data_IF_290841648440
#
_entry.id   IF_290841648440
#
_cell.length_a   1.000
_cell.length_b   1.000
_cell.length_c   1.000
_cell.angle_alpha   90.00
_cell.angle_beta   90.00
_cell.angle_gamma   90.00
#
_symmetry.space_group_name_H-M   'P 1'
#
loop_
_entity.id
_entity.type
_entity.pdbx_description
1 polymer ?
#
# COMPACT_ATOMS: atom_id res chain seq x y z
N UNK A 1 -24.20 -8.26 -7.88
CA UNK A 1 -23.24 -7.27 -9.07
C UNK A 1 -22.93 -6.10 -8.47
N UNK A 2 -22.29 -5.48 -7.47
CA UNK A 2 -21.99 -4.04 -7.16
C UNK A 2 -21.48 -3.31 -8.29
N UNK A 3 -22.09 -2.47 -8.91
CA UNK A 3 -21.26 -1.52 -9.89
C UNK A 3 -20.41 -0.70 -8.78
N UNK A 4 -19.55 -0.86 -9.58
CA UNK A 4 -17.76 0.24 -9.21
C UNK A 4 -18.12 1.40 -9.01
N UNK A 5 -19.08 2.10 -8.17
CA UNK A 5 -19.65 3.28 -8.56
C UNK A 5 -18.76 4.50 -8.88
N UNK A 6 -18.63 5.04 -9.94
CA UNK A 6 -17.79 5.71 -11.01
C UNK A 6 -17.25 7.01 -10.09
N UNK A 7 -16.66 6.80 -8.90
CA UNK A 7 -15.89 8.08 -8.02
C UNK A 7 -15.57 9.15 -9.43
N UNK A 8 -15.19 10.23 -9.35
CA UNK A 8 -14.33 11.54 -10.03
C UNK A 8 -12.66 10.76 -9.82
N UNK A 9 -12.20 10.34 -11.23
CA UNK A 9 -11.06 10.23 -10.72
C UNK A 9 -10.08 11.45 -10.64
N UNK A 10 -9.51 11.32 -9.17
CA UNK A 10 -8.71 12.50 -8.69
C UNK A 10 -7.34 12.86 -9.43
N UNK A 11 -6.79 11.91 -9.99
CA UNK A 11 -6.24 12.06 -11.07
C UNK A 11 -5.78 11.64 -12.46
N UNK A 12 -5.56 11.90 -13.11
CA UNK A 12 -6.03 11.93 -14.67
C UNK A 12 -5.15 10.37 -15.37
N UNK A 13 -4.08 9.82 -14.55
CA UNK A 13 -2.82 9.11 -14.92
C UNK A 13 -3.72 7.69 -13.89
N UNK A 14 -4.62 7.99 -13.51
CA UNK A 14 -5.24 6.75 -12.32
C UNK A 14 -6.13 5.96 -12.92
N UNK A 15 -6.29 5.04 -13.40
CA UNK A 15 -7.08 3.78 -13.78
C UNK A 15 -7.53 3.30 -12.73
N UNK A 16 -8.97 2.99 -13.28
CA UNK A 16 -9.95 2.01 -12.34
C UNK A 16 -9.57 0.55 -13.16
N UNK A 17 -9.09 0.21 -12.11
CA UNK A 17 -8.73 -1.15 -12.28
C UNK A 17 -9.76 -2.58 -12.07
N UNK A 18 -10.61 -3.53 -12.88
CA UNK A 18 -11.39 -4.36 -12.64
C UNK A 18 -11.04 -5.42 -11.69
N UNK A 19 -9.68 -6.07 -11.66
CA UNK A 19 -9.11 -6.90 -10.76
C UNK A 19 -8.14 -6.51 -10.22
N UNK A 20 -8.50 -7.26 -8.50
CA UNK A 20 -6.78 -6.70 -7.79
C UNK A 20 -5.55 -7.10 -8.69
N UNK A 21 -5.61 -7.82 -9.43
CA UNK A 21 -4.38 -8.29 -10.12
C UNK A 21 -3.72 -7.52 -10.79
N UNK A 22 -4.37 -6.82 -11.65
CA UNK A 22 -4.01 -5.73 -12.54
C UNK A 22 -3.83 -4.56 -11.76
N UNK A 23 -3.94 -4.07 -10.18
CA UNK A 23 -3.30 -3.16 -9.55
C UNK A 23 -1.62 -3.57 -8.93
N UNK A 24 -1.92 -4.72 -8.54
CA UNK A 24 -0.73 -5.64 -7.89
C UNK A 24 0.25 -5.96 -8.70
N UNK A 25 -0.14 -5.92 -10.18
CA UNK A 25 1.01 -5.47 -11.26
C UNK A 25 1.58 -4.87 -12.02
N UNK A 26 0.91 -3.55 -11.87
CA UNK A 26 1.40 -2.29 -12.05
C UNK A 26 2.27 -1.42 -11.82
N UNK A 27 3.54 -1.90 -12.74
CA UNK A 27 5.09 -1.33 -12.51
C UNK A 27 4.96 0.64 -11.90
N UNK A 28 3.91 0.77 -13.03
CA UNK A 28 4.03 2.70 -12.80
C UNK A 28 3.21 2.55 -11.65
N UNK A 29 2.60 2.27 -10.98
CA UNK A 29 1.96 2.32 -9.72
C UNK A 29 3.26 1.76 -8.86
N UNK A 30 3.34 0.65 -8.67
CA UNK A 30 4.80 0.38 -7.67
C UNK A 30 6.00 1.43 -7.62
N UNK A 31 6.25 2.10 -8.71
CA UNK A 31 7.34 3.35 -8.49
C UNK A 31 6.84 4.17 -8.27
N UNK A 32 5.46 4.80 -8.13
CA UNK A 32 5.15 6.20 -7.16
C UNK A 32 4.89 5.73 -6.23
N UNK A 33 4.48 4.13 -5.67
CA UNK A 33 3.88 3.60 -4.08
C UNK A 33 5.40 3.33 -3.41
N UNK A 34 6.61 3.16 -4.02
CA UNK A 34 7.65 2.76 -3.47
C UNK A 34 7.78 4.84 -2.54
N UNK A 35 7.96 5.93 -3.81
CA UNK A 35 8.01 7.01 -3.14
C UNK A 35 6.74 7.03 -2.08
N UNK A 36 5.67 6.75 -2.14
CA UNK A 36 4.30 7.14 -1.05
C UNK A 36 4.72 6.82 0.30
N UNK A 37 5.12 5.60 0.02
CA UNK A 37 5.52 4.51 1.26
C UNK A 37 6.56 5.12 2.45
N UNK A 38 7.72 5.30 1.49
CA UNK A 38 8.60 5.89 2.41
C UNK A 38 8.56 7.22 2.84
N UNK A 39 7.78 8.20 2.47
CA UNK A 39 7.20 9.62 2.83
C UNK A 39 6.38 9.15 4.31
N UNK A 40 5.17 8.04 3.83
CA UNK A 40 4.40 7.26 4.73
C UNK A 40 4.86 7.41 6.06
N UNK A 41 6.35 6.20 5.66
CA UNK A 41 6.67 5.45 6.70
C UNK A 41 7.48 6.69 7.50
N UNK A 42 8.39 7.74 6.93
CA UNK A 42 9.18 8.64 7.29
C UNK A 42 8.32 9.78 8.31
N UNK A 43 6.77 10.26 8.10
CA UNK A 43 6.36 10.95 8.27
C UNK A 43 5.74 10.06 9.71
N UNK A 44 5.61 8.92 10.03
CA UNK A 44 5.30 7.80 10.92
C UNK A 44 6.48 8.01 12.26
N UNK A 45 7.58 7.43 11.58
CA UNK A 45 8.92 7.66 12.32
C UNK A 45 9.30 8.93 13.14
N UNK A 46 8.79 10.14 12.56
CA UNK A 46 8.95 11.60 12.93
C UNK A 46 7.92 11.76 13.90
N UNK A 47 6.86 11.15 14.00
CA UNK A 47 5.67 11.30 14.99
C UNK A 47 6.08 10.47 16.26
N UNK A 48 6.54 8.75 16.13
CA UNK A 48 7.11 8.81 16.68
C UNK A 48 8.28 9.30 17.89
N UNK A 49 9.06 9.16 17.27
CA UNK A 49 10.40 10.59 17.59
C UNK A 49 9.93 11.98 18.30
N UNK A 50 9.21 12.40 17.60
CA UNK A 50 8.69 13.88 17.82
C UNK A 50 9.98 15.00 17.24
N UNK A 51 10.78 14.49 16.37
CA UNK A 51 11.63 15.25 15.51
C UNK A 51 11.39 14.81 13.77
N UNK A 52 11.66 15.84 13.29
CA UNK A 52 11.74 15.27 11.54
C UNK A 52 13.10 13.91 11.18
N UNK A 53 12.15 13.22 10.73
CA UNK A 53 13.33 12.22 10.28
C UNK A 53 12.98 11.48 9.16
N UNK A 54 13.64 10.49 8.15
CA UNK A 54 13.66 10.50 6.72
C UNK A 54 14.33 8.59 6.91
N UNK A 55 13.27 7.87 6.34
CA UNK A 55 13.83 6.37 6.67
C UNK A 55 13.29 6.19 5.12
N UNK A 56 13.92 5.02 4.71
CA UNK A 56 13.56 3.81 3.54
C UNK A 56 13.21 2.55 3.88
N UNK A 57 11.29 2.00 3.59
CA UNK A 57 11.36 0.58 3.63
C UNK A 57 11.95 -0.32 3.17
N UNK A 58 12.08 -1.23 3.75
CA UNK A 58 13.47 -2.36 3.22
C UNK A 58 12.17 -3.39 2.16
N UNK A 59 12.59 -3.28 0.76
CA UNK A 59 10.98 -4.10 0.04
C UNK A 59 11.02 -5.96 0.98
N UNK A 60 12.34 -6.15 1.94
CA UNK A 60 11.95 -7.41 2.42
C UNK A 60 10.86 -7.09 3.43
N UNK A 61 10.63 -6.44 4.09
CA UNK A 61 9.46 -6.24 5.24
C UNK A 61 8.36 -6.15 4.19
N UNK A 62 8.18 -5.15 3.25
CA UNK A 62 6.82 -5.05 2.06
C UNK A 62 6.33 -6.19 1.60
N UNK A 63 7.15 -7.22 1.37
CA UNK A 63 7.14 -8.71 0.74
C UNK A 63 6.41 -9.34 1.88
N UNK A 64 6.80 -9.39 2.74
CA UNK A 64 6.46 -10.27 4.74
C UNK A 64 5.09 -9.57 4.87
N UNK A 65 5.08 -8.50 5.38
CA UNK A 65 3.53 -7.51 5.24
C UNK A 65 3.00 -8.28 3.95
N UNK A 66 3.19 -8.04 2.99
CA UNK A 66 1.89 -8.65 1.96
C UNK A 66 1.20 -10.34 1.92
N UNK A 67 2.86 -11.45 2.13
CA UNK A 67 2.27 -12.37 3.01
C UNK A 67 0.99 -12.24 4.05
N UNK A 68 1.79 -11.73 4.51
CA UNK A 68 0.63 -11.92 6.63
C UNK A 68 -0.40 -11.17 6.54
N UNK A 69 -0.64 -10.38 5.10
CA UNK A 69 -2.12 -9.77 4.66
C UNK A 69 -2.77 -10.87 3.67
N UNK A 70 -2.20 -11.89 3.67
CA UNK A 70 -2.81 -13.03 2.82
C UNK A 70 -3.33 -12.85 1.30
N UNK A 71 -2.55 -11.44 1.04
CA UNK A 71 -2.16 -11.19 -0.75
C UNK A 71 -1.88 -11.92 -1.66
N UNK A 72 -1.03 -12.66 -1.36
CA UNK A 72 -0.24 -13.23 -1.95
C UNK A 72 -1.14 -14.27 -2.91
N UNK A 73 -2.18 -14.89 -2.80
CA UNK A 73 -3.35 -15.32 -3.26
C UNK A 73 -3.91 -14.69 -4.35
N UNK A 74 -3.77 -13.17 -4.76
CA UNK A 74 -4.57 -12.53 -5.69
C UNK A 74 -3.23 -12.93 -6.84
N UNK A 75 -2.14 -13.09 -6.84
CA UNK A 75 -1.06 -13.24 -7.66
C UNK A 75 -0.63 -14.23 -8.25
N UNK A 76 0.05 -13.83 -9.30
CA UNK A 76 0.55 -15.37 -9.84
C UNK A 76 1.24 -16.35 -9.37
N UNK A 77 1.27 -17.70 -9.98
CA UNK A 77 2.46 -19.17 -9.35
C UNK A 77 4.09 -18.50 -9.30
N UNK A 78 4.70 -17.33 -10.44
CA UNK A 78 6.17 -17.45 -10.40
C UNK A 78 5.90 -15.85 -9.74
N UNK A 79 6.74 -15.88 -8.41
CA UNK A 79 7.00 -14.63 -7.40
C UNK A 79 8.31 -14.45 -6.73
N UNK A 80 9.03 -13.32 -7.02
CA UNK A 80 10.09 -13.29 -6.35
C UNK A 80 9.59 -12.34 -5.18
N UNK A 81 10.17 -12.24 -4.37
CA UNK A 81 9.97 -11.00 -2.88
C UNK A 81 10.48 -9.77 -3.44
N UNK A 82 10.97 -9.04 -4.56
CA UNK A 82 10.93 -8.11 -5.29
C UNK A 82 9.76 -7.59 -5.78
N UNK A 83 8.84 -8.76 -6.76
CA UNK A 83 7.35 -8.13 -6.86
C UNK A 83 7.01 -8.48 -5.98
N UNK A 84 6.58 -8.80 -4.39
CA UNK A 84 5.62 -8.56 -3.74
C UNK A 84 5.89 -7.57 -3.06
N UNK A 85 6.88 -6.97 -2.64
CA UNK A 85 7.14 -5.74 -2.29
C UNK A 85 6.69 -4.82 -3.54
N UNK A 86 6.53 -4.75 -4.54
CA UNK A 86 5.95 -3.64 -5.66
C UNK A 86 4.35 -3.95 -6.04
N UNK A 87 4.15 -5.02 -5.19
CA UNK A 87 2.66 -4.75 -5.56
C UNK A 87 2.19 -4.64 -4.27
N UNK A 88 2.70 -4.71 -2.60
CA UNK A 88 2.47 -3.81 -1.60
C UNK A 88 2.57 -2.12 -1.51
N UNK A 89 3.29 -1.91 -2.80
CA UNK A 89 3.88 0.00 -2.65
C UNK A 89 2.67 0.11 -3.98
N UNK A 90 2.20 -0.98 -5.20
CA UNK A 90 1.39 -0.70 -5.90
C UNK A 90 -0.17 -0.52 -5.51
N UNK A 91 -0.31 -1.19 -4.52
CA UNK A 91 -1.70 -1.19 -3.48
C UNK A 91 -2.12 -0.07 -2.93
N UNK A 92 -0.93 0.27 -1.95
CA UNK A 92 -0.93 1.16 -0.95
C UNK A 92 -1.12 2.65 -1.38
N UNK A 93 -0.54 2.85 -3.05
CA UNK A 93 -0.36 4.25 -3.36
C UNK A 93 -1.91 4.30 -3.97
N UNK A 94 -2.16 3.25 -4.81
CA UNK A 94 -3.45 3.12 -5.48
C UNK A 94 -4.72 3.55 -4.78
N UNK A 95 -4.66 2.67 -3.36
CA UNK A 95 -5.99 2.98 -2.31
C UNK A 95 -6.21 4.92 -1.55
N UNK A 96 -4.68 5.47 -1.75
CA UNK A 96 -4.61 6.55 -1.39
C UNK A 96 -4.88 7.50 -2.57
N UNK A 97 -4.21 7.47 -3.93
CA UNK A 97 -4.68 8.02 -4.81
C UNK A 97 -6.43 7.75 -5.44
N UNK A 98 -6.85 6.59 -4.72
CA UNK A 98 -8.78 6.53 -5.04
C UNK A 98 -9.26 7.15 -3.75
N UNK A 99 -8.40 7.83 -3.07
CA UNK A 99 -9.26 8.33 -1.82
C UNK A 99 -9.84 7.47 -1.17
N UNK A 100 -9.50 5.74 -1.12
CA UNK A 100 -10.32 4.77 -0.31
C UNK A 100 -9.09 5.03 1.60
N UNK A 101 -8.01 5.07 1.20
CA UNK A 101 -7.52 5.74 2.41
C UNK A 101 -7.34 7.25 2.44
N UNK A 102 -6.42 7.30 3.69
CA UNK A 102 -5.76 8.71 3.60
C UNK A 102 -4.15 8.70 3.71
N UNK A 103 -3.92 10.22 3.37
CA UNK A 103 -1.96 9.91 4.56
C UNK A 103 -2.22 9.53 6.27
N UNK A 104 -3.40 10.83 6.71
CA UNK A 104 -3.28 10.68 8.13
C UNK A 104 -3.29 9.08 8.80
N UNK A 105 -4.96 8.71 8.31
CA UNK A 105 -5.16 7.33 8.40
C UNK A 105 -3.31 6.05 8.40
N UNK A 106 -2.92 6.29 7.36
CA UNK A 106 -1.60 5.41 7.05
C UNK A 106 -0.51 5.50 8.10
N UNK A 107 -0.75 7.05 8.19
CA UNK A 107 0.92 7.63 9.32
C UNK A 107 0.16 6.56 10.81
N UNK A 108 -1.52 7.32 11.28
CA UNK A 108 -1.59 6.34 12.38
C UNK A 108 -1.67 4.96 12.99
N UNK A 109 -1.48 4.49 11.57
CA UNK A 109 -1.70 2.41 11.59
C UNK A 109 0.14 2.70 12.39
N UNK A 110 0.76 3.48 11.27
CA UNK A 110 2.31 2.51 11.53
C UNK A 110 2.60 3.39 12.76
N UNK A 111 2.17 4.10 13.40
CA UNK A 111 1.93 4.93 14.87
C UNK A 111 2.02 3.91 15.70
N UNK A 112 1.16 3.01 15.69
CA UNK A 112 0.27 1.97 16.70
C UNK A 112 0.91 0.56 16.72
N UNK A 113 1.15 0.52 15.43
CA UNK A 113 2.27 -0.57 15.16
C UNK A 113 3.47 -1.69 16.09
N UNK A 114 3.22 -2.40 16.39
CA UNK A 114 4.63 -2.93 17.64
C UNK A 114 5.71 -2.63 17.07
N UNK A 115 5.92 -3.67 15.39
CA UNK A 115 7.20 -4.07 14.64
C UNK A 115 6.30 -3.20 13.08
N UNK A 116 7.54 -2.73 12.59
CA UNK A 116 7.40 -2.31 11.21
C UNK A 116 6.58 -3.48 10.13
N UNK A 117 6.65 -4.63 9.93
CA UNK A 117 6.14 -5.49 9.47
C UNK A 117 5.09 -6.12 9.59
N UNK A 118 4.55 -5.82 11.16
CA UNK A 118 3.24 -5.41 11.74
C UNK A 118 2.34 -4.00 10.45
N UNK A 119 3.13 -3.22 10.97
CA UNK A 119 2.37 -2.08 10.79
C UNK A 119 1.80 -1.72 9.38
N UNK A 120 2.83 -2.42 8.46
CA UNK A 120 2.62 -2.54 6.92
C UNK A 120 1.06 -3.69 6.65
N UNK A 121 1.43 -4.97 7.44
CA UNK A 121 0.56 -5.64 7.26
C UNK A 121 -0.71 -5.16 7.32
N UNK A 122 -1.28 -4.59 8.77
CA UNK A 122 -2.26 -3.54 8.87
C UNK A 122 -2.88 -2.70 7.56
N UNK A 123 -1.69 -1.90 7.25
CA UNK A 123 -1.96 -1.04 6.37
C UNK A 123 -2.70 -1.62 4.88
N UNK A 124 -2.44 -2.71 4.99
CA UNK A 124 -2.63 -3.51 3.76
C UNK A 124 -3.67 -4.10 3.71
N UNK A 125 -3.78 -4.66 4.54
CA UNK A 125 -5.21 -5.11 5.11
C UNK A 125 -6.03 -4.14 5.09
N UNK A 126 -6.07 -3.02 5.45
CA UNK A 126 -7.16 -1.62 5.53
C UNK A 126 -7.26 -0.99 4.21
N UNK A 127 -6.22 -0.93 3.30
CA UNK A 127 -6.40 -1.11 1.75
C UNK A 127 -6.98 -1.43 1.34
N UNK A 128 -6.81 -2.95 1.22
CA UNK A 128 -7.55 -4.37 0.75
C UNK A 128 -9.16 -4.43 1.08
N UNK A 129 -9.45 -4.00 2.60
CA UNK A 129 -10.96 -4.27 3.00
C UNK A 129 -11.61 -2.85 2.67
N UNK A 130 -10.92 -1.60 2.14
CA UNK A 130 -11.43 -0.76 1.67
C UNK A 130 -11.64 -0.87 0.20
N UNK A 131 -10.82 -1.54 -0.94
CA UNK A 131 -10.84 -1.51 -1.79
C UNK A 131 -11.80 -2.54 -2.52
N UNK A 132 -11.48 -3.73 -2.30
CA UNK A 132 -12.11 -5.12 -2.36
C UNK A 132 -13.56 -4.87 -1.57
N UNK A 133 -14.73 -4.64 -2.30
CA UNK A 133 -16.21 -4.79 -1.56
C UNK A 133 -16.52 -6.10 -0.77
#
# INVERSE_FOLDING_TARGET
MRVLKNREKPFSFVKTYNKPTEVLTDHKLAALGDAYINFVYSLALSEKKGQPSGAKVKGTILAEAFKKAGLRRYMPSRITSHILADAAEALLVYAWLQKYITLEECVAVLCKAEDVVEGFTQLLLMAKNKIMF
#
